data_IF_489643981991
#
_entry.id   IF_489643981991
#
_cell.length_a   1.000
_cell.length_b   1.000
_cell.length_c   1.000
_cell.angle_alpha   90.00
_cell.angle_beta   90.00
_cell.angle_gamma   90.00
#
_symmetry.space_group_name_H-M   'P 1'
#
loop_
_entity.id
_entity.type
_entity.pdbx_description
1 polymer ?
#
# COMPACT_ATOMS: atom_id res chain seq x y z
N UNK A 1 1.72 -7.31 -6.89
CA UNK A 1 1.70 -7.32 -5.13
C UNK A 1 0.12 -7.52 -5.19
N UNK A 2 -0.38 -7.40 -3.64
CA UNK A 2 -1.56 -7.72 -2.94
C UNK A 2 -1.36 -6.96 -1.67
N UNK A 3 -2.70 -6.35 -1.54
CA UNK A 3 -3.10 -5.61 0.40
C UNK A 3 -4.22 -5.91 1.02
N UNK A 4 -3.93 -6.29 2.13
CA UNK A 4 -5.12 -6.07 3.05
C UNK A 4 -4.84 -5.59 4.43
N UNK A 5 -6.14 -5.52 4.90
CA UNK A 5 -6.28 -4.87 6.10
C UNK A 5 -7.03 -5.93 7.55
N UNK A 6 -6.95 -5.66 9.03
CA UNK A 6 -7.67 -6.17 9.89
C UNK A 6 -9.05 -5.81 9.23
N UNK A 7 -9.79 -5.26 8.76
CA UNK A 7 -11.66 -4.77 8.04
C UNK A 7 -11.72 -4.12 7.01
N UNK A 8 -12.50 -4.58 6.46
CA UNK A 8 -13.09 -4.50 4.77
C UNK A 8 -13.78 -3.21 5.44
N UNK A 9 -13.53 -1.76 4.82
CA UNK A 9 -13.99 -0.33 4.58
C UNK A 9 -14.03 -0.19 3.61
N UNK A 10 -14.11 1.04 2.68
CA UNK A 10 -13.31 1.27 1.91
C UNK A 10 -11.99 1.92 1.66
N UNK A 11 -11.10 1.82 0.18
CA UNK A 11 -10.14 2.28 -0.02
C UNK A 11 -10.34 3.64 -0.14
N UNK A 12 -9.47 4.54 0.35
CA UNK A 12 -9.97 6.24 1.03
C UNK A 12 -9.47 7.07 -0.36
N UNK A 13 -11.03 7.57 -0.52
CA UNK A 13 -10.48 8.37 -2.40
C UNK A 13 -9.63 9.53 -2.27
N UNK A 14 -8.89 9.53 -1.03
CA UNK A 14 -7.78 10.93 -0.84
C UNK A 14 -6.44 10.25 -1.74
N UNK A 15 -6.20 8.93 -1.08
CA UNK A 15 -5.02 7.70 -1.47
C UNK A 15 -5.21 8.21 -3.20
N UNK A 16 -6.51 7.60 -3.47
CA UNK A 16 -6.48 7.38 -5.29
C UNK A 16 -6.20 9.25 -5.66
N UNK A 17 -7.17 10.09 -5.37
CA UNK A 17 -6.92 11.50 -5.64
C UNK A 17 -5.06 11.88 -5.34
N UNK A 18 -4.26 11.46 -4.76
CA UNK A 18 -2.87 11.45 -4.55
C UNK A 18 -2.20 10.52 -5.76
N UNK A 19 -2.55 9.72 -6.33
CA UNK A 19 -2.08 9.08 -7.08
C UNK A 19 -2.28 9.13 -8.53
N UNK A 20 -3.42 9.92 -8.75
CA UNK A 20 -4.24 10.62 -9.68
C UNK A 20 -2.99 12.07 -10.09
N UNK A 21 -2.83 12.47 -8.73
CA UNK A 21 -1.96 13.49 -9.41
C UNK A 21 -0.53 13.23 -9.54
N UNK A 22 0.12 12.16 -9.04
CA UNK A 22 1.43 11.71 -9.55
C UNK A 22 0.95 11.63 -11.14
N UNK A 23 0.32 11.79 -11.68
CA UNK A 23 -0.10 11.15 -12.88
C UNK A 23 -0.50 9.50 -13.54
N UNK A 24 -0.93 8.87 -12.27
CA UNK A 24 -1.37 7.89 -12.93
C UNK A 24 -2.76 7.93 -13.10
N UNK A 25 -3.23 6.72 -14.30
CA UNK A 25 -4.56 6.81 -15.13
C UNK A 25 -5.12 5.60 -13.87
N UNK A 26 -6.48 6.62 -13.67
CA UNK A 26 -7.50 5.74 -11.98
C UNK A 26 -8.60 5.09 -13.11
N UNK A 27 -9.29 4.35 -13.34
CA UNK A 27 -10.75 3.83 -13.24
C UNK A 27 -11.22 3.15 -12.19
N UNK A 28 -12.38 3.59 -12.11
CA UNK A 28 -13.18 3.21 -10.62
C UNK A 28 -14.58 2.38 -11.25
N UNK A 29 -14.55 1.32 -10.03
CA UNK A 29 -15.88 0.18 -10.60
C UNK A 29 -16.37 0.09 -9.26
N UNK A 30 -17.81 0.14 -9.51
CA UNK A 30 -18.97 -0.65 -7.92
C UNK A 30 -18.80 0.65 -7.04
N UNK A 31 -19.83 0.53 -5.87
CA UNK A 31 -20.27 1.48 -4.72
C UNK A 31 -19.73 0.77 -3.39
N UNK A 32 -19.88 1.80 -2.39
CA UNK A 32 -19.43 1.05 -1.27
C UNK A 32 -18.00 0.76 -1.06
N UNK A 33 -17.39 -0.29 -1.63
CA UNK A 33 -16.04 -0.65 -1.29
C UNK A 33 -15.79 -0.55 -3.26
N UNK A 34 -15.14 0.38 -3.92
CA UNK A 34 -15.09 0.54 -5.31
C UNK A 34 -13.82 -0.35 -5.31
N UNK A 35 -13.58 -0.76 -6.30
CA UNK A 35 -12.18 -1.45 -7.02
C UNK A 35 -11.71 -0.34 -7.96
N UNK A 36 -10.21 0.11 -7.85
CA UNK A 36 -9.96 1.60 -8.81
C UNK A 36 -8.31 0.31 -9.16
N UNK A 37 -9.06 0.71 -10.68
CA UNK A 37 -7.80 0.05 -11.43
C UNK A 37 -7.07 1.31 -12.00
N UNK A 38 -5.55 1.25 -11.43
CA UNK A 38 -4.90 1.65 -11.07
C UNK A 38 -3.41 1.51 -12.68
N UNK A 39 -3.14 2.76 -13.10
CA UNK A 39 -2.07 2.21 -14.44
C UNK A 39 -1.16 3.20 -14.05
N UNK A 40 0.22 3.03 -14.87
CA UNK A 40 1.20 4.04 -14.76
C UNK A 40 2.06 3.33 -15.73
N UNK A 41 2.61 4.05 -16.67
CA UNK A 41 3.62 4.02 -17.43
C UNK A 41 4.48 3.17 -18.00
N UNK A 42 4.48 1.63 -18.27
CA UNK A 42 5.57 0.82 -18.46
C UNK A 42 5.60 -0.02 -17.43
N UNK A 43 4.33 0.65 -16.36
CA UNK A 43 4.00 -0.84 -15.38
C UNK A 43 2.62 -1.58 -15.80
N UNK A 44 2.61 -2.43 -15.11
CA UNK A 44 1.04 -3.75 -14.99
C UNK A 44 0.49 -2.90 -14.04
N UNK A 45 -0.80 -3.22 -14.94
CA UNK A 45 -2.34 -2.73 -14.46
C UNK A 45 -2.01 -3.61 -12.39
N UNK A 46 -2.92 -2.51 -11.48
CA UNK A 46 -3.32 -2.81 -10.17
C UNK A 46 -4.10 -2.72 -9.80
N UNK A 47 -5.10 -3.54 -8.98
CA UNK A 47 -6.61 -2.96 -9.00
C UNK A 47 -6.60 -3.04 -6.65
N UNK A 48 -7.10 -1.62 -6.93
CA UNK A 48 -6.72 -1.21 -5.31
C UNK A 48 -8.27 -1.71 -4.33
N UNK A 49 -8.97 -1.97 -3.80
CA UNK A 49 -10.26 -2.47 -2.67
C UNK A 49 -9.56 -2.39 -1.47
N UNK A 50 -10.65 -2.34 -0.61
CA UNK A 50 -10.30 -2.91 0.75
C UNK A 50 -10.61 -4.58 1.09
N UNK A 51 -10.14 -5.03 1.27
CA UNK A 51 -9.93 -6.69 1.64
C UNK A 51 -9.42 -6.88 3.02
N UNK A 52 -9.34 -7.97 3.60
CA UNK A 52 -9.27 -8.33 5.14
C UNK A 52 -7.99 -9.03 4.51
N UNK A 53 -6.47 -9.46 5.06
CA UNK A 53 -5.38 -10.27 5.27
C UNK A 53 -5.83 -11.10 4.54
N UNK A 54 -6.62 -12.27 4.89
CA UNK A 54 -6.80 -13.57 4.50
C UNK A 54 -7.63 -14.05 3.21
N UNK A 55 -8.11 -12.86 2.96
CA UNK A 55 -8.98 -12.50 1.88
C UNK A 55 -9.04 -13.69 0.37
N UNK A 56 -9.50 -14.42 0.15
CA UNK A 56 -8.66 -15.82 -0.99
C UNK A 56 -7.63 -14.89 -2.29
N UNK A 57 -8.09 -13.33 -2.94
CA UNK A 57 -7.07 -12.91 -3.27
C UNK A 57 -6.29 -12.45 -3.08
N UNK A 58 -5.89 -12.98 -1.77
CA UNK A 58 -4.07 -12.50 -1.38
C UNK A 58 -3.35 -14.39 -1.27
N UNK A 59 -2.45 -13.99 -1.70
CA UNK A 59 -1.62 -15.50 -2.13
C UNK A 59 -1.64 -16.46 -0.54
N UNK A 60 -1.96 -17.53 -0.89
CA UNK A 60 -1.88 -18.81 0.16
C UNK A 60 -0.44 -19.73 -0.24
N UNK A 61 0.34 -18.97 -0.97
CA UNK A 61 1.84 -18.96 -0.77
C UNK A 61 2.61 -17.97 0.18
N UNK A 62 4.08 -18.88 0.22
CA UNK A 62 4.80 -17.92 1.16
C UNK A 62 4.92 -16.54 0.59
N UNK A 63 4.98 -15.19 1.03
CA UNK A 63 5.51 -14.06 0.76
C UNK A 63 5.85 -13.52 1.47
N UNK A 64 6.56 -12.35 1.34
CA UNK A 64 6.93 -11.01 2.30
C UNK A 64 5.91 -10.04 2.56
N UNK A 65 5.80 -10.04 3.85
CA UNK A 65 4.48 -8.94 4.02
C UNK A 65 5.39 -7.73 4.78
N UNK A 66 4.69 -6.54 4.05
CA UNK A 66 5.59 -5.77 4.57
C UNK A 66 4.18 -4.84 5.12
N UNK A 67 4.68 -4.56 6.99
CA UNK A 67 3.79 -4.23 8.20
C UNK A 67 3.79 -2.27 8.04
N UNK A 68 2.73 -1.87 6.87
CA UNK A 68 2.72 -0.12 7.13
C UNK A 68 2.25 0.69 8.09
N UNK A 69 1.41 -0.27 9.55
CA UNK A 69 0.77 0.55 10.42
C UNK A 69 2.01 1.06 11.60
N UNK A 70 1.65 2.42 12.00
CA UNK A 70 2.40 2.82 13.14
C UNK A 70 1.92 2.28 14.39
N UNK A 71 0.92 2.03 14.39
CA UNK A 71 0.64 0.92 15.66
C UNK A 71 1.72 -0.08 15.92
N UNK A 72 2.29 -0.67 17.07
CA UNK A 72 3.00 -1.80 17.62
C UNK A 72 2.33 -2.48 17.03
N UNK A 73 3.31 -4.11 17.42
CA UNK A 73 3.22 -4.98 16.64
C UNK A 73 1.96 -6.12 17.14
N UNK A 74 1.40 -5.65 18.32
CA UNK A 74 0.79 -6.51 19.48
C UNK A 74 -0.82 -6.27 18.59
N UNK A 75 -1.20 -5.57 17.89
CA UNK A 75 -2.17 -5.30 16.68
C UNK A 75 -2.13 -6.12 15.31
N UNK A 76 -1.05 -6.31 14.85
CA UNK A 76 -1.18 -6.65 13.80
C UNK A 76 -1.25 -8.28 13.62
N UNK A 77 -2.54 -8.67 12.97
CA UNK A 77 -2.96 -9.92 12.82
C UNK A 77 -1.53 -10.90 12.17
N UNK A 78 -1.99 -12.23 12.61
CA UNK A 78 -0.89 -13.46 13.00
C UNK A 78 -0.78 -13.75 10.87
N UNK A 79 -0.31 -13.59 10.11
CA UNK A 79 -0.53 -13.92 8.64
C UNK A 79 0.22 -15.29 7.98
N UNK A 80 -0.31 -16.51 8.31
CA UNK A 80 0.44 -17.15 8.39
C UNK A 80 1.42 -17.48 6.66
N UNK A 81 0.73 -16.96 5.72
CA UNK A 81 1.29 -17.10 4.70
C UNK A 81 2.69 -15.79 4.44
N UNK A 82 3.05 -15.55 5.56
CA UNK A 82 3.87 -14.76 5.57
C UNK A 82 5.44 -15.26 5.65
N UNK A 83 6.27 -15.78 5.00
CA UNK A 83 7.69 -16.17 4.68
C UNK A 83 8.42 -14.91 5.96
N UNK A 84 8.76 -13.57 6.12
CA UNK A 84 9.18 -12.54 6.37
C UNK A 84 7.99 -12.05 6.63
N UNK A 85 8.03 -10.89 7.97
CA UNK A 85 7.52 -10.01 8.02
C UNK A 85 8.42 -8.50 8.56
N UNK A 86 8.71 -7.53 7.76
CA UNK A 86 9.01 -6.38 7.71
C UNK A 86 8.52 -5.42 7.67
N UNK A 87 8.22 -4.55 9.18
CA UNK A 87 7.72 -2.82 9.04
C UNK A 87 8.18 -2.52 9.05
N UNK A 88 7.60 -1.62 7.84
CA UNK A 88 8.00 -0.12 7.14
C UNK A 88 6.54 0.90 7.61
N UNK A 89 7.34 2.10 9.01
CA UNK A 89 6.00 2.39 9.52
C UNK A 89 5.77 3.79 9.25
N UNK A 90 5.05 4.09 8.45
CA UNK A 90 4.27 5.30 8.47
C UNK A 90 3.45 5.52 9.10
N UNK A 91 3.11 7.22 9.47
CA UNK A 91 2.37 7.82 10.07
C UNK A 91 0.86 7.96 8.96
N UNK A 92 -0.18 7.90 9.52
CA UNK A 92 -1.49 7.69 9.11
C UNK A 92 -1.40 8.88 8.16
N UNK A 93 -1.97 9.00 7.02
CA UNK A 93 -1.96 10.83 6.56
C UNK A 93 -3.39 10.68 6.59
N UNK A 94 -4.50 9.96 6.90
CA UNK A 94 -5.56 9.93 7.65
C UNK A 94 -6.37 11.02 8.58
N UNK A 95 -4.76 10.88 9.49
CA UNK A 95 -5.02 11.99 10.61
C UNK A 95 -5.16 13.78 10.36
N UNK A 96 -4.58 13.54 8.92
CA UNK A 96 -5.21 15.21 8.70
C UNK A 96 -6.30 15.30 7.53
N UNK A 97 -7.18 14.61 7.59
CA UNK A 97 -8.58 14.42 7.21
C UNK A 97 -9.17 15.44 7.18
N UNK A 98 -9.94 16.25 6.78
CA UNK A 98 -10.93 17.48 6.82
C UNK A 98 -10.17 18.46 7.33
N UNK A 99 -8.72 18.70 7.53
CA UNK A 99 -7.65 19.89 7.59
C UNK A 99 -7.23 20.33 6.42
N UNK A 100 -6.31 21.29 6.39
CA UNK A 100 -6.02 21.91 5.50
C UNK A 100 -4.58 21.57 4.71
N UNK A 101 -4.26 21.02 5.40
CA UNK A 101 -2.77 20.19 5.23
C UNK A 101 -2.72 18.61 4.73
N UNK A 102 -4.55 18.34 4.22
CA UNK A 102 -4.82 16.86 3.95
C UNK A 102 -4.10 16.87 2.70
N UNK A 103 -3.85 17.46 1.57
CA UNK A 103 -3.13 16.91 0.36
C UNK A 103 -2.13 16.66 0.08
N UNK A 104 -1.36 17.62 1.46
CA UNK A 104 0.04 17.69 0.96
C UNK A 104 0.56 16.16 2.14
N UNK A 105 -0.41 16.16 3.21
CA UNK A 105 0.20 14.88 3.92
C UNK A 105 -0.04 13.86 3.28
N UNK A 106 -0.70 13.09 2.45
CA UNK A 106 -1.10 12.10 1.62
C UNK A 106 -0.24 11.77 0.39
N UNK A 107 0.33 13.09 -0.45
CA UNK A 107 1.48 13.01 -1.14
C UNK A 107 2.98 13.21 -0.41
N UNK A 108 3.14 13.44 0.66
CA UNK A 108 4.36 13.51 1.39
C UNK A 108 4.95 11.66 1.89
N UNK A 109 3.54 11.34 2.66
CA UNK A 109 3.20 9.47 2.80
C UNK A 109 3.82 9.01 1.76
N UNK A 110 3.28 9.51 0.44
CA UNK A 110 3.16 8.38 -0.95
C UNK A 110 5.17 8.44 -0.96
N UNK A 111 5.19 9.88 -1.47
CA UNK A 111 6.75 10.30 -1.54
C UNK A 111 7.76 9.27 -0.61
N UNK A 112 7.51 9.37 0.78
CA UNK A 112 7.79 8.95 1.49
C UNK A 112 8.23 7.16 1.19
N UNK A 113 7.45 6.81 1.59
CA UNK A 113 7.04 4.95 1.05
C UNK A 113 7.97 4.85 -0.70
N UNK A 114 7.33 5.52 -1.42
CA UNK A 114 8.29 5.27 -2.93
C UNK A 114 9.55 5.60 -2.42
N UNK A 115 10.57 6.35 -2.19
CA UNK A 115 12.07 6.25 -1.42
C UNK A 115 12.18 5.14 -0.63
N UNK A 116 11.57 4.93 0.27
CA UNK A 116 12.12 3.66 1.02
C UNK A 116 12.39 2.72 0.10
N UNK A 117 11.20 2.35 -0.35
CA UNK A 117 11.00 1.23 -1.08
C UNK A 117 11.96 1.26 -2.94
N UNK A 118 12.33 1.93 -3.04
CA UNK A 118 13.64 2.48 -4.05
C UNK A 118 14.82 2.40 -3.50
N UNK A 119 14.96 2.38 -2.47
CA UNK A 119 16.02 2.62 -1.28
C UNK A 119 16.82 1.13 -1.19
N UNK A 120 15.69 0.56 -0.63
CA UNK A 120 15.35 -1.00 -0.30
C UNK A 120 15.75 -1.95 -1.85
N UNK A 121 15.23 -1.86 -3.04
CA UNK A 121 15.18 -2.11 -3.66
C UNK A 121 16.70 -2.07 -4.61
N UNK A 122 17.08 -1.04 -4.39
CA UNK A 122 18.67 -0.51 -4.79
C UNK A 122 19.43 -1.57 -4.36
N UNK A 123 19.22 -1.55 -2.28
CA UNK A 123 20.38 -2.37 -1.67
C UNK A 123 19.68 -3.45 -2.38
N UNK A 124 19.16 -4.31 -2.54
CA UNK A 124 18.30 -5.91 -2.88
C UNK A 124 19.52 -6.29 -4.07
N UNK A 125 19.28 -5.24 -4.83
CA UNK A 125 19.67 -5.31 -6.23
C UNK A 125 21.53 -5.16 -6.71
N UNK A 126 21.98 -4.64 -5.43
CA UNK A 126 23.55 -4.30 -5.18
C UNK A 126 23.60 -5.73 -4.57
N UNK A 127 22.91 -6.06 -3.60
CA UNK A 127 23.64 -7.53 -3.04
C UNK A 127 23.17 -8.79 -3.76
N UNK A 128 22.58 -8.63 -4.74
CA UNK A 128 22.34 -9.59 -5.35
C UNK A 128 23.32 -9.99 -6.64
N UNK A 129 23.81 -8.33 -7.12
CA UNK A 129 24.89 -8.56 -8.69
C UNK A 129 25.94 -8.95 -7.62
N UNK A 130 26.57 -8.69 -6.65
CA UNK A 130 27.65 -8.81 -6.02
C UNK A 130 28.17 -10.26 -5.38
N UNK A 131 27.17 -11.15 -5.42
CA UNK A 131 27.02 -11.98 -4.75
C UNK A 131 27.26 -13.34 -5.80
#
# INVERSE_FOLDING_TARGET
>A
SYSGGVEVTACNERTIASLIRLGMHVVTKGEGNPQYRVVFEGSPEAVLFSKVFDDAQNPSERAIVLMTCDHADENCPFIPSAWKRLPLRYEDPKRYDDTESEFSAYDETRDLIREELDHIFSMVKKSISEG
#
